data_IF_375483940685
#
_entry.id   IF_375483940685
#
_cell.length_a   1.000
_cell.length_b   1.000
_cell.length_c   1.000
_cell.angle_alpha   90.00
_cell.angle_beta   90.00
_cell.angle_gamma   90.00
#
_symmetry.space_group_name_H-M   'P 1'
#
loop_
_entity.id
_entity.type
_entity.pdbx_description
1 polymer ?
#
# COMPACT_ATOMS: atom_id res chain seq x y z
N UNK A 1 -16.50 13.97 6.85
CA UNK A 1 -16.47 13.23 5.49
C UNK A 1 -15.40 13.16 5.28
N UNK A 2 -14.55 11.22 5.44
CA UNK A 2 -12.98 11.46 4.97
C UNK A 2 -12.18 11.06 3.97
N UNK A 3 -11.81 12.07 3.73
CA UNK A 3 -11.09 12.06 1.68
C UNK A 3 -10.42 11.35 1.61
N UNK A 4 -10.24 9.60 2.21
CA UNK A 4 -9.66 8.71 1.72
C UNK A 4 -9.77 8.01 0.69
N UNK A 5 -8.75 8.21 -0.13
CA UNK A 5 -8.90 7.36 -1.76
C UNK A 5 -8.16 6.16 -2.07
N UNK A 6 -7.31 5.93 -0.74
CA UNK A 6 -6.87 4.63 -0.82
C UNK A 6 -6.62 3.61 0.22
N UNK A 7 -6.76 2.38 -0.05
CA UNK A 7 -6.47 1.99 1.45
C UNK A 7 -6.07 0.49 0.98
N UNK A 8 -4.93 -0.10 1.11
CA UNK A 8 -3.60 -1.43 1.33
C UNK A 8 -3.77 -1.96 2.43
N UNK A 9 -3.82 -3.41 2.53
CA UNK A 9 -3.32 -4.14 3.31
C UNK A 9 -1.57 -4.73 2.69
N UNK A 10 -0.68 -4.62 4.01
CA UNK A 10 0.76 -4.68 3.50
C UNK A 10 0.90 -6.04 4.78
N UNK A 11 1.30 -7.14 4.10
CA UNK A 11 1.66 -8.28 4.68
C UNK A 11 2.91 -7.93 5.01
N UNK A 12 4.07 -8.18 5.74
CA UNK A 12 4.97 -7.60 6.03
C UNK A 12 5.38 -8.98 7.20
N UNK A 13 6.59 -9.17 7.71
CA UNK A 13 7.40 -10.12 8.32
C UNK A 13 6.43 -10.02 10.14
N UNK A 14 6.18 -9.44 10.40
CA UNK A 14 5.34 -8.47 11.34
C UNK A 14 4.40 -8.50 12.00
N UNK A 15 3.53 -8.54 10.73
CA UNK A 15 1.86 -8.50 10.60
C UNK A 15 1.38 -8.12 9.53
N UNK A 16 0.04 -7.79 9.83
CA UNK A 16 -0.48 -6.66 8.46
C UNK A 16 -1.08 -5.82 8.90
N UNK A 17 -0.07 -4.95 8.43
CA UNK A 17 -0.28 -3.40 8.07
C UNK A 17 -1.60 -2.63 7.49
N UNK A 18 -2.33 -1.83 8.08
CA UNK A 18 -3.46 -1.35 7.32
C UNK A 18 -2.76 0.42 6.36
N UNK A 19 -2.92 0.83 5.31
CA UNK A 19 -2.16 1.71 5.06
C UNK A 19 -3.59 2.08 4.38
N UNK A 20 -3.58 3.83 5.03
CA UNK A 20 -4.78 4.54 4.65
C UNK A 20 -4.08 5.60 3.92
N UNK A 21 -4.61 6.34 3.06
CA UNK A 21 -4.40 7.57 1.95
C UNK A 21 -5.04 8.41 1.90
N UNK A 22 -5.08 9.29 2.23
CA UNK A 22 -6.17 10.68 1.88
C UNK A 22 -5.55 11.69 0.74
N UNK A 23 -6.26 11.82 0.10
CA UNK A 23 -5.76 13.26 -0.70
C UNK A 23 -7.08 14.54 -0.91
N UNK A 24 -6.31 15.66 -0.68
CA UNK A 24 -7.49 16.43 -1.10
C UNK A 24 -7.34 17.05 -2.31
N UNK A 25 -7.95 16.89 -3.42
CA UNK A 25 -7.58 17.41 -4.96
C UNK A 25 -7.84 18.77 -4.82
N UNK A 26 -8.90 19.31 -4.30
CA UNK A 26 -8.58 21.29 -3.85
C UNK A 26 -7.13 22.09 -3.83
N UNK A 27 -6.62 21.00 -2.53
CA UNK A 27 -5.32 22.10 -1.36
C UNK A 27 -4.44 20.96 -2.40
N UNK A 28 -4.52 19.63 -2.50
CA UNK A 28 -3.28 19.02 -2.29
C UNK A 28 -3.00 18.70 -1.24
N UNK A 29 -4.08 18.75 -0.19
CA UNK A 29 -3.84 17.63 1.23
C UNK A 29 -3.39 16.24 1.14
N UNK A 30 -2.68 15.91 1.94
CA UNK A 30 -1.72 14.42 1.50
C UNK A 30 -1.91 13.94 2.96
N UNK A 31 -2.57 12.66 3.56
CA UNK A 31 -2.31 12.05 4.48
C UNK A 31 -2.05 10.54 4.61
N UNK A 32 -0.97 10.10 4.82
CA UNK A 32 -1.05 8.67 5.02
C UNK A 32 -0.75 8.29 6.89
N UNK A 33 -1.52 7.16 7.24
CA UNK A 33 -2.01 7.04 8.03
C UNK A 33 -1.76 4.94 8.27
N UNK A 34 -0.78 4.91 8.95
CA UNK A 34 -0.32 3.65 8.79
C UNK A 34 -1.35 2.65 10.68
N UNK A 35 -2.12 2.16 10.44
CA UNK A 35 -2.76 1.03 11.52
C UNK A 35 -3.27 2.05 12.79
N UNK A 36 -4.26 3.12 11.44
CA UNK A 36 -4.96 4.57 12.46
C UNK A 36 -3.82 5.13 12.62
N UNK A 37 -2.80 5.14 12.90
CA UNK A 37 -1.56 6.06 13.19
C UNK A 37 -0.77 6.98 12.06
N UNK A 38 -1.40 8.58 12.54
CA UNK A 38 -0.83 9.19 10.91
C UNK A 38 0.76 9.47 11.23
N UNK A 39 1.10 8.85 10.25
CA UNK A 39 2.69 8.67 9.74
C UNK A 39 3.78 10.31 8.66
N UNK A 40 2.19 10.50 8.30
CA UNK A 40 2.50 11.86 6.90
C UNK A 40 1.71 12.95 7.21
N UNK A 41 1.56 13.79 6.84
CA UNK A 41 1.07 14.96 6.53
C UNK A 41 0.99 16.13 6.13
N UNK A 42 0.68 16.55 4.70
CA UNK A 42 1.17 17.85 3.94
C UNK A 42 -0.65 18.73 3.87
N UNK A 43 -0.45 19.70 4.60
CA UNK A 43 -1.88 20.12 4.62
C UNK A 43 -2.31 20.81 2.95
N UNK A 44 -1.24 21.11 2.20
CA UNK A 44 -0.95 21.86 0.79
C UNK A 44 0.17 21.82 -0.02
N UNK A 45 -0.41 21.49 -1.13
CA UNK A 45 0.54 21.26 -2.28
C UNK A 45 -0.29 21.96 -3.95
N UNK A 46 0.70 22.76 -4.83
CA UNK A 46 0.22 22.73 -5.63
C UNK A 46 0.04 21.83 -6.87
N UNK A 47 0.82 20.97 -6.60
CA UNK A 47 0.74 19.80 -7.33
C UNK A 47 0.17 18.56 -7.12
N UNK A 48 -0.86 18.28 -8.09
CA UNK A 48 -2.13 17.32 -7.43
C UNK A 48 -1.02 15.46 -7.19
N UNK A 49 -0.43 15.56 -8.49
CA UNK A 49 0.16 14.27 -8.98
C UNK A 49 1.66 14.42 -8.08
N UNK A 50 2.33 12.76 -8.37
CA UNK A 50 3.57 12.84 -7.46
C UNK A 50 3.41 11.50 -6.55
N UNK A 51 4.59 11.35 -5.96
CA UNK A 51 4.73 10.67 -5.06
C UNK A 51 5.15 10.68 -3.14
N UNK A 52 4.51 9.61 -2.93
CA UNK A 52 5.15 9.80 -1.32
C UNK A 52 5.72 8.81 -0.64
N UNK A 53 6.80 9.21 -0.04
CA UNK A 53 7.41 7.92 0.14
C UNK A 53 7.34 7.44 1.81
N UNK A 54 7.49 6.35 2.61
CA UNK A 54 7.43 6.18 3.99
C UNK A 54 7.86 4.86 4.35
N UNK A 55 7.52 4.77 5.94
CA UNK A 55 8.45 3.27 5.61
C UNK A 55 7.68 2.55 6.94
N UNK A 56 7.34 1.20 6.94
CA UNK A 56 6.72 0.20 7.65
C UNK A 56 7.84 -0.42 8.28
N UNK A 57 7.75 -0.51 9.38
CA UNK A 57 9.24 -0.99 10.30
C UNK A 57 10.46 -0.64 9.23
N UNK A 58 11.10 -2.12 8.51
CA UNK A 58 12.18 -1.86 7.78
C UNK A 58 11.98 -1.61 6.51
N UNK A 59 10.67 -1.52 5.90
CA UNK A 59 10.53 -1.88 4.55
C UNK A 59 10.18 -0.64 3.52
N UNK A 60 10.17 0.01 2.58
CA UNK A 60 10.06 1.47 2.12
C UNK A 60 9.14 0.99 1.27
N UNK A 61 7.68 1.81 1.64
CA UNK A 61 6.58 2.04 1.04
C UNK A 61 6.32 3.51 0.02
N UNK A 62 5.90 3.43 -1.29
CA UNK A 62 5.77 4.66 -1.47
C UNK A 62 4.53 4.54 -2.30
N UNK A 63 3.63 5.74 -2.34
CA UNK A 63 2.33 5.65 -2.50
C UNK A 63 2.97 6.59 -4.26
N UNK A 64 2.32 6.08 -5.07
CA UNK A 64 2.03 7.39 -6.38
C UNK A 64 1.29 7.57 -7.19
N UNK A 65 0.81 8.84 -7.18
CA UNK A 65 -0.54 9.47 -7.49
C UNK A 65 -0.42 10.09 -9.19
N UNK A 66 -1.01 9.74 -9.94
CA UNK A 66 -0.88 9.43 -11.13
C UNK A 66 -2.36 10.45 -11.94
N UNK A 67 -1.97 11.02 -12.79
CA UNK A 67 -3.29 11.56 -13.50
C UNK A 67 -3.63 10.43 -14.26
N UNK A 68 -5.19 10.54 -14.79
CA UNK A 68 -5.85 9.78 -15.54
C UNK A 68 -6.85 10.14 -16.25
N UNK A 69 -7.01 9.66 -17.36
CA UNK A 69 -8.27 10.44 -18.13
C UNK A 69 -9.41 10.87 -17.22
N UNK A 70 -10.22 11.69 -17.85
CA UNK A 70 -11.18 12.20 -17.14
C UNK A 70 -11.17 13.12 -16.28
N UNK A 71 -10.00 13.54 -15.89
CA UNK A 71 -9.44 14.31 -14.57
C UNK A 71 -9.87 13.88 -13.29
N UNK A 72 -9.22 12.33 -13.39
CA UNK A 72 -9.27 11.38 -12.19
C UNK A 72 -7.92 10.68 -11.55
N UNK A 73 -7.56 10.42 -10.53
CA UNK A 73 -6.27 9.88 -10.30
C UNK A 73 -5.88 8.23 -9.75
N UNK A 74 -5.34 7.89 -10.10
CA UNK A 74 -4.77 6.55 -9.83
C UNK A 74 -3.92 6.59 -8.88
N UNK A 75 -4.28 5.75 -7.82
CA UNK A 75 -3.45 5.49 -6.42
C UNK A 75 -2.46 4.03 -6.45
N UNK A 76 -1.40 4.14 -6.38
CA UNK A 76 -0.69 2.63 -6.13
C UNK A 76 0.20 2.66 -5.35
N UNK A 77 0.45 1.49 -4.41
CA UNK A 77 1.10 1.56 -3.31
C UNK A 77 2.83 0.10 -3.62
N UNK A 78 3.51 0.90 -3.93
CA UNK A 78 4.98 0.12 -3.79
C UNK A 78 5.33 -0.45 -2.47
N UNK A 79 6.27 -1.32 -2.54
CA UNK A 79 6.82 -2.24 -1.25
C UNK A 79 7.72 -2.21 -1.62
N UNK A 80 8.89 -1.89 -1.34
CA UNK A 80 10.83 -2.00 -1.51
C UNK A 80 10.83 -1.78 -3.16
N UNK A 81 10.08 -1.30 -4.12
CA UNK A 81 10.49 -0.91 -5.21
C UNK A 81 9.33 -1.72 -6.41
N UNK A 82 8.77 -2.49 -5.20
CA UNK A 82 7.76 -3.25 -6.17
C UNK A 82 6.38 -2.92 -5.96
N UNK A 83 5.62 -3.21 -7.05
CA UNK A 83 3.92 -2.89 -6.93
C UNK A 83 3.34 -3.74 -6.01
N UNK A 84 2.53 -3.60 -4.58
CA UNK A 84 2.10 -4.49 -3.84
C UNK A 84 1.19 -5.67 -4.25
N UNK A 85 0.65 -5.90 -5.38
CA UNK A 85 0.31 -7.14 -6.24
C UNK A 85 1.52 -8.08 -6.32
N UNK A 86 2.60 -7.29 -7.22
CA UNK A 86 4.01 -8.18 -7.70
C UNK A 86 4.48 -8.32 -6.19
N UNK A 87 4.30 -7.49 -5.35
CA UNK A 87 5.22 -7.64 -3.97
C UNK A 87 5.13 -9.32 -3.70
N UNK A 88 3.43 -9.44 -3.18
CA UNK A 88 2.34 -10.36 -2.41
C UNK A 88 2.47 -11.63 -2.96
N UNK A 89 2.77 -11.20 -4.09
CA UNK A 89 3.09 -12.83 -5.62
C UNK A 89 4.50 -13.15 -5.53
N UNK A 90 5.33 -12.45 -5.03
CA UNK A 90 6.96 -13.28 -5.20
C UNK A 90 6.84 -13.43 -3.81
N UNK A 91 6.24 -13.33 -2.47
CA UNK A 91 6.07 -13.93 -0.86
C UNK A 91 5.41 -15.01 -1.04
N UNK A 92 4.71 -15.29 -2.03
CA UNK A 92 3.60 -16.47 -1.99
C UNK A 92 4.69 -17.85 -2.98
N UNK A 93 5.65 -17.17 -3.80
CA UNK A 93 6.51 -17.81 -4.27
C UNK A 93 7.34 -18.59 -4.10
N UNK A 94 7.78 -17.42 -2.65
CA UNK A 94 9.37 -17.86 -2.18
C UNK A 94 8.67 -19.17 -0.45
N UNK A 95 7.60 -18.68 -0.02
CA UNK A 95 7.05 -19.14 0.54
C UNK A 95 6.28 -20.44 0.13
N UNK A 96 6.95 -21.36 -0.29
CA UNK A 96 6.11 -22.84 -0.73
C UNK A 96 6.34 -23.69 0.83
N UNK A 97 5.57 -23.71 1.61
CA UNK A 97 4.81 -24.72 2.22
C UNK A 97 4.76 -25.88 1.69
N UNK A 98 5.50 -27.56 1.84
CA UNK A 98 5.21 -28.63 0.99
C UNK A 98 3.87 -28.90 1.88
N UNK A 99 2.70 -29.27 1.16
CA UNK A 99 1.72 -30.08 1.56
C UNK A 99 1.97 -31.28 1.49
N UNK A 100 2.03 -32.15 2.35
CA UNK A 100 2.19 -33.12 2.89
C UNK A 100 0.81 -34.11 2.46
N UNK A 101 0.62 -34.44 1.46
CA UNK A 101 -0.94 -35.62 1.10
C UNK A 101 -0.12 -37.21 1.71
N UNK A 102 -0.91 -37.39 2.89
CA UNK A 102 -0.64 -38.83 2.99
C UNK A 102 -2.08 -39.27 2.86
N UNK A 103 -2.37 -40.55 2.09
CA UNK A 103 -3.63 -40.93 1.71
C UNK A 103 -4.79 -39.91 1.29
N UNK A 104 -4.38 -39.34 0.43
CA UNK A 104 -5.62 -38.58 0.39
C UNK A 104 -6.21 -37.63 0.86
N UNK A 105 -5.15 -37.04 1.73
CA UNK A 105 -6.12 -36.10 2.77
C UNK A 105 -4.97 -35.27 2.71
N UNK A 106 -4.76 -34.00 3.02
CA UNK A 106 -4.56 -32.37 2.85
C UNK A 106 -4.19 -32.42 4.42
N UNK A 107 -2.67 -32.68 5.05
CA UNK A 107 -2.66 -32.24 6.00
C UNK A 107 -1.61 -30.77 6.37
N UNK A 108 -2.22 -29.91 7.50
CA UNK A 108 -1.92 -28.34 7.50
C UNK A 108 -1.20 -27.99 8.38
#
# INVERSE_FOLDING_TARGET
>A
MSDVVGTWQVALSDGVHKVEFEHGTTSGKRVIRVDSKEILRRDWLFKLVGKETFKIGKHQCTINIDAVSGFAYEYTLDVDGKPLEKFSENRSKISRTWTLTLDGIDYR
#
